data_IF_176685095495
#
_entry.id   IF_176685095495
#
_cell.length_a   1.000
_cell.length_b   1.000
_cell.length_c   1.000
_cell.angle_alpha   90.00
_cell.angle_beta   90.00
_cell.angle_gamma   90.00
#
_symmetry.space_group_name_H-M   'P 1'
#
loop_
_entity.id
_entity.type
_entity.pdbx_description
1 polymer ?
#
# COMPACT_ATOMS: atom_id res chain seq x y z
N UNK A 1 18.70 -2.55 -0.61
CA UNK A 1 17.96 -2.02 0.47
C UNK A 1 16.37 -2.47 0.12
N UNK A 2 16.06 -3.63 1.17
CA UNK A 2 14.79 -3.54 0.82
C UNK A 2 13.16 -1.91 1.09
N UNK A 3 12.51 -2.54 0.36
CA UNK A 3 11.68 -1.23 0.05
C UNK A 3 10.49 -1.38 1.11
N UNK A 4 10.20 -2.51 2.35
CA UNK A 4 9.37 -2.72 3.17
C UNK A 4 10.65 -2.98 4.11
N UNK A 5 10.12 -3.00 5.27
CA UNK A 5 11.01 -3.21 6.33
C UNK A 5 9.76 -3.69 7.59
N UNK A 6 10.16 -4.29 8.26
CA UNK A 6 9.65 -5.38 9.39
C UNK A 6 9.58 -4.04 10.49
N UNK A 7 8.60 -3.68 11.38
CA UNK A 7 8.30 -2.65 12.00
C UNK A 7 9.02 -3.59 13.73
N UNK A 8 8.97 -4.99 13.51
CA UNK A 8 9.73 -5.56 14.85
C UNK A 8 11.41 -5.24 15.07
N UNK A 9 11.68 -4.84 13.55
CA UNK A 9 13.32 -4.80 13.87
C UNK A 9 13.89 -2.84 13.92
N UNK A 10 12.97 -2.33 14.21
CA UNK A 10 12.71 -1.16 14.95
C UNK A 10 12.52 -0.35 16.22
N UNK A 11 13.49 0.48 16.86
CA UNK A 11 13.45 0.99 17.75
C UNK A 11 11.63 1.80 17.96
N UNK A 12 10.74 2.38 18.89
CA UNK A 12 10.32 3.11 19.17
C UNK A 12 10.18 4.41 18.58
N UNK A 13 11.37 4.92 18.69
CA UNK A 13 11.91 6.11 17.95
C UNK A 13 12.61 5.47 16.40
N UNK A 14 13.22 4.85 16.37
CA UNK A 14 12.96 4.36 14.52
C UNK A 14 11.36 4.69 13.98
N UNK A 15 10.50 4.37 14.83
CA UNK A 15 8.92 4.19 14.10
C UNK A 15 8.39 5.00 14.25
N UNK A 16 8.75 6.58 14.77
CA UNK A 16 8.43 7.83 14.97
C UNK A 16 9.05 8.62 14.22
N UNK A 17 10.11 8.54 14.67
CA UNK A 17 11.05 9.66 13.83
C UNK A 17 12.40 9.45 12.76
N UNK A 18 12.04 8.15 12.59
CA UNK A 18 13.15 7.47 11.62
C UNK A 18 12.35 7.29 10.22
N UNK A 19 12.78 7.31 8.97
CA UNK A 19 13.10 7.29 7.33
C UNK A 19 12.54 5.87 7.29
N UNK A 20 12.65 5.11 7.80
CA UNK A 20 12.39 3.48 7.47
C UNK A 20 10.83 3.39 7.27
N UNK A 21 10.54 3.38 6.02
CA UNK A 21 8.80 2.91 5.82
C UNK A 21 8.48 1.45 6.52
N UNK A 22 7.93 1.04 7.59
CA UNK A 22 7.94 -0.09 7.86
C UNK A 22 6.41 -0.41 8.79
N UNK A 23 5.23 -0.36 7.55
CA UNK A 23 4.09 -0.76 7.36
C UNK A 23 3.51 -2.10 8.89
N UNK A 24 2.82 -1.97 9.33
CA UNK A 24 2.22 -3.01 10.49
C UNK A 24 1.26 -3.77 9.90
N UNK A 25 1.31 -4.94 9.19
CA UNK A 25 0.52 -5.90 8.27
C UNK A 25 -0.53 -6.43 9.92
N UNK A 26 -1.70 -6.23 9.47
CA UNK A 26 -2.95 -6.95 10.62
C UNK A 26 -2.86 -8.74 10.65
N UNK A 27 -3.02 -9.51 11.27
CA UNK A 27 -3.27 -10.93 11.08
C UNK A 27 -3.12 -11.66 10.16
N UNK A 28 -4.11 -10.97 9.29
CA UNK A 28 -4.63 -11.30 7.59
C UNK A 28 -3.50 -11.10 6.95
N UNK A 29 -2.45 -10.31 6.88
CA UNK A 29 -1.28 -9.84 6.33
C UNK A 29 -1.93 -8.71 5.37
N UNK A 30 -2.76 -7.57 6.41
CA UNK A 30 -3.09 -6.49 5.15
C UNK A 30 -3.12 -5.49 6.12
N UNK A 31 -3.15 -4.16 5.42
CA UNK A 31 -2.87 -3.05 5.57
C UNK A 31 -4.31 -2.00 4.71
N UNK A 32 -5.20 -1.57 5.35
CA UNK A 32 -5.73 -0.60 5.03
C UNK A 32 -4.94 0.50 3.83
N UNK A 33 -5.75 0.79 2.61
CA UNK A 33 -4.46 2.11 2.10
C UNK A 33 -5.98 2.79 1.69
N UNK A 34 -6.12 4.65 1.88
CA UNK A 34 -6.71 5.55 1.29
C UNK A 34 -6.07 5.79 0.39
N UNK A 35 -6.90 6.32 -1.09
CA UNK A 35 -6.09 6.64 -2.43
C UNK A 35 -6.94 8.01 -1.97
N UNK A 36 -6.06 8.84 -1.87
CA UNK A 36 -6.86 10.34 -2.38
C UNK A 36 -6.26 10.97 -3.70
N UNK A 37 -6.60 11.99 -4.49
CA UNK A 37 -6.47 12.82 -5.42
C UNK A 37 -5.68 13.67 -4.93
N UNK A 38 -4.16 13.77 -5.62
CA UNK A 38 -3.08 14.48 -4.91
C UNK A 38 -2.90 15.87 -5.18
N UNK A 39 -4.14 16.57 -5.67
CA UNK A 39 -3.64 17.96 -5.96
C UNK A 39 -4.66 18.36 -4.77
N UNK A 40 -5.64 17.81 -4.71
CA UNK A 40 -6.92 18.20 -3.63
C UNK A 40 -7.08 17.56 -2.68
N UNK A 41 -6.28 16.45 -2.32
CA UNK A 41 -6.49 15.69 -1.29
C UNK A 41 -7.84 14.79 -1.22
N UNK A 42 -8.84 15.11 -2.16
CA UNK A 42 -9.85 14.51 -1.86
C UNK A 42 -10.04 12.47 -1.80
N UNK A 43 -10.46 12.50 -0.98
CA UNK A 43 -10.58 10.72 -0.48
C UNK A 43 -11.06 10.00 -2.08
N UNK A 44 -10.87 9.22 -2.91
CA UNK A 44 -11.42 8.54 -4.16
C UNK A 44 -11.88 7.40 -3.48
N UNK A 45 -11.13 6.69 -2.66
CA UNK A 45 -11.57 5.37 -2.39
C UNK A 45 -10.63 4.80 -1.14
N UNK A 46 -11.29 3.50 -0.26
CA UNK A 46 -10.06 2.97 0.79
C UNK A 46 -10.56 1.01 0.13
N UNK A 47 -9.05 0.95 0.13
CA UNK A 47 -9.06 -0.94 -0.35
C UNK A 47 -8.08 -1.62 0.73
N UNK A 48 -7.63 -2.65 0.71
CA UNK A 48 -6.84 -3.35 1.21
C UNK A 48 -5.40 -3.54 0.56
N UNK A 49 -4.10 -3.75 1.20
CA UNK A 49 -3.39 -4.12 0.55
C UNK A 49 -2.55 -5.19 1.04
N UNK A 50 -2.31 -6.20 0.65
CA UNK A 50 -1.20 -7.28 1.03
C UNK A 50 0.69 -6.58 0.91
N UNK A 51 1.62 -7.70 1.47
CA UNK A 51 2.87 -7.21 1.35
C UNK A 51 2.80 -7.00 -0.30
N UNK A 52 2.55 -7.67 -1.14
CA UNK A 52 3.71 -8.09 -2.17
C UNK A 52 1.94 -7.40 -2.86
N UNK A 53 1.08 -6.65 -2.91
CA UNK A 53 0.21 -5.41 -3.52
C UNK A 53 0.88 -3.63 -3.21
N UNK A 54 1.57 -4.00 -1.73
CA UNK A 54 2.26 -2.59 -1.66
C UNK A 54 3.68 -3.18 -2.01
N UNK A 55 4.30 -3.49 -2.51
CA UNK A 55 5.40 -4.13 -2.80
C UNK A 55 5.58 -3.13 -4.35
N UNK A 56 4.60 -4.03 -5.08
CA UNK A 56 4.65 -3.85 -6.11
C UNK A 56 3.92 -2.51 -6.74
N UNK A 57 3.17 -1.51 -5.96
CA UNK A 57 2.67 0.03 -6.12
C UNK A 57 4.02 0.89 -5.85
N UNK A 58 4.65 0.09 -5.04
CA UNK A 58 5.86 1.32 -4.80
C UNK A 58 6.71 1.39 -6.01
N UNK A 59 7.17 -0.42 -6.33
CA UNK A 59 8.32 -0.65 -7.33
C UNK A 59 7.73 0.07 -8.62
N UNK A 60 6.40 0.05 -9.41
CA UNK A 60 6.01 0.07 -10.72
C UNK A 60 5.47 1.52 -10.37
N UNK A 61 4.98 2.09 -9.68
CA UNK A 61 4.27 3.61 -9.54
C UNK A 61 3.21 3.55 -9.77
N UNK A 62 2.05 1.88 -9.87
CA UNK A 62 1.13 1.52 -10.45
C UNK A 62 0.33 1.15 -8.91
N UNK A 63 -0.54 1.49 -8.70
CA UNK A 63 -1.34 1.14 -7.25
C UNK A 63 -2.17 -0.16 -8.18
N UNK A 64 -1.88 -1.26 -6.70
CA UNK A 64 -2.41 -2.22 -7.12
C UNK A 64 -2.97 -2.67 -5.36
N UNK A 65 -4.32 -3.63 -5.38
CA UNK A 65 -4.90 -3.84 -4.41
C UNK A 65 -4.59 -5.10 -4.10
N UNK A 66 -5.41 -5.51 -3.03
CA UNK A 66 -5.90 -7.11 -2.51
C UNK A 66 -7.36 -7.51 -2.29
N UNK A 67 -8.10 -8.21 -2.79
CA UNK A 67 -9.25 -8.36 -3.12
C UNK A 67 -9.65 -9.47 -1.60
N UNK A 68 -9.54 -9.40 -0.77
CA UNK A 68 -9.88 -10.21 0.16
C UNK A 68 -11.00 -10.73 -0.60
N UNK A 69 -12.28 -10.85 -1.21
CA UNK A 69 -12.90 -11.79 -1.50
C UNK A 69 -12.56 -12.55 -2.41
N UNK A 70 -12.22 -12.04 -3.62
CA UNK A 70 -11.51 -12.53 -4.49
C UNK A 70 -10.02 -13.53 -4.30
N UNK A 71 -9.57 -13.29 -3.14
CA UNK A 71 -8.12 -13.86 -2.57
C UNK A 71 -7.44 -13.34 -3.84
N UNK A 72 -7.02 -12.63 -4.47
CA UNK A 72 -6.01 -12.11 -5.00
C UNK A 72 -6.17 -10.60 -5.58
N UNK A 73 -4.54 -10.08 -5.96
CA UNK A 73 -4.08 -9.20 -6.30
C UNK A 73 -4.85 -8.85 -7.76
N UNK A 74 -5.16 -6.99 -7.32
CA UNK A 74 -6.05 -6.49 -8.24
C UNK A 74 -5.24 -5.39 -8.31
N UNK A 75 -4.16 -5.19 -9.82
CA UNK A 75 -4.18 -3.84 -10.49
C UNK A 75 -5.27 -2.97 -11.31
N UNK A 76 -5.10 -1.37 -10.37
CA UNK A 76 -6.27 -0.73 -10.37
C UNK A 76 -6.73 -0.06 -11.45
N UNK A 77 -7.76 -0.34 -12.27
CA UNK A 77 -8.21 -0.15 -13.42
C UNK A 77 -7.92 -1.08 -14.71
N UNK A 78 -7.12 -2.39 -14.57
CA UNK A 78 -6.88 -3.46 -15.21
C UNK A 78 -7.62 -3.53 -16.32
N UNK A 79 -9.07 -3.56 -15.67
CA UNK A 79 -10.17 -3.86 -16.90
C UNK A 79 -11.09 -2.80 -17.54
N UNK A 80 -10.94 -1.68 -16.70
CA UNK A 80 -11.83 -0.52 -16.72
C UNK A 80 -10.66 1.04 -17.29
N UNK A 81 -9.86 1.11 -17.54
CA UNK A 81 -8.72 2.06 -17.81
C UNK A 81 -8.67 2.94 -16.77
N UNK A 82 -9.49 3.03 -15.61
CA UNK A 82 -9.74 3.66 -14.56
C UNK A 82 -8.53 3.62 -13.76
N UNK A 83 -6.94 4.13 -14.01
CA UNK A 83 -5.86 3.59 -13.20
C UNK A 83 -5.48 4.53 -12.41
N UNK A 84 -4.30 4.29 -11.28
CA UNK A 84 -4.29 5.16 -10.31
C UNK A 84 -2.66 5.54 -10.57
N UNK A 85 -1.88 6.31 -10.38
CA UNK A 85 -0.28 6.52 -10.53
C UNK A 85 0.23 7.00 -9.19
N UNK A 86 1.12 5.84 -8.65
CA UNK A 86 1.52 6.47 -6.83
C UNK A 86 2.31 8.30 -7.72
N UNK A 87 1.89 9.27 -6.43
CA UNK A 87 2.57 10.25 -6.49
C UNK A 87 3.45 10.28 -5.50
#
# INVERSE_FOLDING_TARGET
>A
MALLHDPADLTPDQLENGDRFAPRFNPDGLILAIASQADTGQVLMAAYMNRQALHLTIETGQVHYYSRSRKKLWKKGESSGETQKLV
#
